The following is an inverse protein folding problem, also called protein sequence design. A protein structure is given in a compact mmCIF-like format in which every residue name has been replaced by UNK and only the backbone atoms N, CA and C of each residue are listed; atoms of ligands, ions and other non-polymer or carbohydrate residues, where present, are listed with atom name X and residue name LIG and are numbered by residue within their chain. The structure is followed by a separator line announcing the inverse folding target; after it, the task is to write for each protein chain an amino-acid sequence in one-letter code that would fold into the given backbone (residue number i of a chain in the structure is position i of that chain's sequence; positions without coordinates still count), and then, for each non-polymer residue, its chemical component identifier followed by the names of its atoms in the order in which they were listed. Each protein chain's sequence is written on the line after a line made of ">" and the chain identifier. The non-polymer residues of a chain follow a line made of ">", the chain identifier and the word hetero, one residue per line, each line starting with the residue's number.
data_IF_203005910231
#
_entry.id   IF_203005910231
#
_cell.length_a   1.000
_cell.length_b   1.000
_cell.length_c   1.000
_cell.angle_alpha   90.00
_cell.angle_beta   90.00
_cell.angle_gamma   90.00
#
_symmetry.space_group_name_H-M   'P 1'
#
loop_
_entity.id
_entity.type
_entity.pdbx_description
1 polymer ?
#
# COMPACT_ATOMS: atom_id res chain seq x y z
N UNK A 1 2.98 25.26 -12.09
CA UNK A 1 2.13 24.40 -11.58
C UNK A 1 2.40 23.43 -11.21
N UNK A 2 3.50 22.56 -10.96
CA UNK A 2 3.45 20.71 -11.09
C UNK A 2 2.21 20.56 -10.72
N UNK A 3 1.24 19.69 -11.39
CA UNK A 3 0.32 19.26 -11.00
C UNK A 3 0.70 17.82 -10.22
N UNK A 4 0.39 17.54 -8.82
CA UNK A 4 0.31 16.27 -8.35
C UNK A 4 -0.19 15.80 -9.18
N UNK A 5 0.22 14.47 -8.98
CA UNK A 5 -0.67 13.58 -10.25
C UNK A 5 -1.73 12.54 -9.25
N UNK A 6 -3.09 12.92 -9.85
CA UNK A 6 -4.11 12.78 -8.98
C UNK A 6 -4.23 11.35 -8.29
N UNK A 7 -3.20 10.40 -8.51
CA UNK A 7 -2.88 9.32 -7.88
C UNK A 7 -2.36 9.34 -6.51
N UNK A 8 -1.64 10.67 -6.21
CA UNK A 8 -0.80 10.97 -4.94
C UNK A 8 -2.06 11.05 -3.29
N UNK A 9 -2.50 12.17 -4.44
CA UNK A 9 -4.60 12.40 -3.51
C UNK A 9 -4.93 11.07 -3.29
N UNK A 10 -5.48 10.56 -3.91
CA UNK A 10 -6.18 9.31 -3.86
C UNK A 10 -5.52 7.99 -3.19
N UNK A 11 -3.97 7.98 -3.05
CA UNK A 11 -3.28 7.22 -2.21
C UNK A 11 -3.24 7.68 -0.35
N UNK A 12 -3.41 8.59 -0.60
CA UNK A 12 -2.95 9.45 0.91
C UNK A 12 -4.74 9.27 1.31
N UNK A 13 -6.04 9.59 0.58
CA UNK A 13 -7.24 9.43 1.12
C UNK A 13 -7.29 7.22 1.49
N UNK A 14 -7.03 6.85 0.51
CA UNK A 14 -6.85 5.06 0.54
C UNK A 14 -6.27 4.87 2.07
N UNK A 15 -5.27 5.45 2.43
CA UNK A 15 -4.18 5.07 3.59
C UNK A 15 -4.90 5.63 4.60
N UNK A 16 -5.66 6.93 4.46
CA UNK A 16 -6.62 7.23 5.46
C UNK A 16 -8.05 6.94 6.46
N UNK A 17 -8.42 6.57 5.21
CA UNK A 17 -9.78 5.96 5.62
C UNK A 17 -9.82 3.81 5.48
N UNK A 18 -9.03 3.68 4.32
CA UNK A 18 -9.12 2.43 3.95
C UNK A 18 -9.02 1.13 5.14
N UNK A 19 -7.71 1.65 6.20
CA UNK A 19 -7.73 0.85 7.59
C UNK A 19 -8.93 0.18 8.24
N UNK A 20 -9.55 1.66 8.35
CA UNK A 20 -10.87 1.35 9.16
C UNK A 20 -11.82 1.12 8.94
N UNK A 21 -12.16 0.99 7.44
CA UNK A 21 -13.59 0.51 6.50
C UNK A 21 -13.14 -0.89 6.41
N UNK A 22 -11.83 -1.49 6.24
CA UNK A 22 -11.30 -2.97 6.25
C UNK A 22 -11.75 -3.60 7.92
N UNK A 23 -11.04 -2.80 8.93
CA UNK A 23 -11.30 -3.55 10.13
C UNK A 23 -12.86 -3.52 10.61
N UNK A 24 -13.62 -2.56 10.09
CA UNK A 24 -15.30 -2.92 10.46
C UNK A 24 -16.03 -3.63 9.37
N UNK A 25 -16.00 -4.23 8.30
CA UNK A 25 -15.43 -5.01 7.38
C UNK A 25 -15.21 -6.65 7.83
N UNK A 26 -14.29 -6.65 8.18
CA UNK A 26 -13.71 -7.99 9.04
C UNK A 26 -14.49 -8.70 10.09
N UNK A 27 -14.60 -7.64 10.96
CA UNK A 27 -16.12 -7.46 11.94
C UNK A 27 -16.87 -7.92 11.73
N UNK A 28 -18.26 -7.34 10.76
CA UNK A 28 -19.07 -7.32 10.17
C UNK A 28 -18.74 -9.02 9.50
N UNK A 29 -18.07 -9.35 8.80
CA UNK A 29 -17.89 -10.99 7.60
C UNK A 29 -17.74 -11.58 8.91
N UNK A 30 -17.16 -11.31 9.67
CA UNK A 30 -16.73 -12.66 11.37
C UNK A 30 -18.26 -12.39 11.69
N UNK A 31 -19.06 -11.58 11.96
CA UNK A 31 -20.68 -11.87 12.59
C UNK A 31 -21.63 -12.26 11.60
N UNK A 32 -21.60 -12.16 10.12
CA UNK A 32 -22.25 -12.50 9.04
C UNK A 32 -21.86 -14.26 9.24
N UNK A 33 -20.72 -14.50 8.82
CA UNK A 33 -20.04 -15.66 8.76
C UNK A 33 -20.21 -16.93 10.10
N UNK A 34 -20.55 -16.30 11.30
CA UNK A 34 -20.78 -16.89 12.39
C UNK A 34 -22.39 -16.95 12.32
N UNK A 35 -22.98 -16.64 11.72
CA UNK A 35 -24.26 -16.86 12.02
C UNK A 35 -24.84 -18.32 11.34
N UNK A 36 -25.19 -19.42 11.98
CA UNK A 36 -26.07 -20.88 11.49
C UNK A 36 -26.28 -20.57 10.20
N UNK A 37 -25.66 -21.69 9.73
CA UNK A 37 -25.94 -21.78 7.91
C UNK A 37 -27.67 -22.43 7.73
N UNK A 38 -28.35 -21.99 6.74
CA UNK A 38 -29.92 -22.24 6.53
C UNK A 38 -29.73 -23.48 5.93
N UNK A 39 -30.48 -24.26 6.31
CA UNK A 39 -31.46 -25.47 5.93
C UNK A 39 -31.21 -26.00 4.94
N UNK A 40 -32.20 -25.05 4.25
CA UNK A 40 -32.46 -25.14 2.74
C UNK A 40 -31.36 -24.69 1.69
N UNK A 41 -31.32 -25.62 0.78
CA UNK A 41 -29.91 -25.35 -0.28
C UNK A 41 -29.66 -24.18 -0.91
N UNK A 42 -31.21 -23.59 -1.22
CA UNK A 42 -30.80 -22.17 -2.08
C UNK A 42 -30.62 -21.20 -0.89
N UNK A 43 -30.93 -21.33 0.54
CA UNK A 43 -30.00 -20.03 1.34
C UNK A 43 -29.15 -20.40 1.79
N UNK A 44 -28.47 -21.50 1.67
CA UNK A 44 -27.32 -22.58 1.86
C UNK A 44 -26.12 -21.16 0.83
N UNK A 45 -26.57 -21.86 -0.44
CA UNK A 45 -26.27 -21.46 -1.75
C UNK A 45 -26.38 -19.87 -1.16
N UNK A 46 -27.00 -19.25 -1.14
CA UNK A 46 -26.95 -17.54 -1.20
C UNK A 46 -26.38 -16.86 0.13
N UNK A 47 -26.15 -17.75 0.86
CA UNK A 47 -24.88 -17.14 2.30
C UNK A 47 -23.70 -18.02 1.88
N UNK A 48 -23.31 -19.00 1.13
CA UNK A 48 -22.34 -19.03 1.21
C UNK A 48 -21.30 -18.32 -0.12
N UNK A 49 -22.64 -17.94 -1.12
CA UNK A 49 -21.84 -16.86 -1.86
C UNK A 49 -21.68 -15.35 -1.57
N UNK A 50 -22.59 -14.61 -0.76
CA UNK A 50 -22.21 -13.65 0.23
C UNK A 50 -21.11 -13.95 1.00
N UNK A 51 -20.60 -14.34 1.34
CA UNK A 51 -19.37 -14.65 2.24
C UNK A 51 -18.24 -14.91 1.58
N UNK A 52 -18.46 -15.79 0.06
CA UNK A 52 -17.29 -15.49 -0.96
C UNK A 52 -17.16 -14.15 -1.11
N UNK A 53 -17.98 -13.33 -1.81
CA UNK A 53 -18.23 -12.02 -2.18
C UNK A 53 -17.18 -11.34 -1.29
N UNK A 54 -17.94 -11.90 0.17
CA UNK A 54 -17.07 -10.55 1.70
C UNK A 54 -15.97 -10.69 1.30
N UNK A 55 -14.89 -12.05 1.40
CA UNK A 55 -13.91 -12.14 1.45
C UNK A 55 -12.49 -11.18 0.39
N UNK A 56 -13.61 -11.98 -0.76
CA UNK A 56 -13.25 -11.17 -2.63
C UNK A 56 -13.27 -9.70 -2.74
N UNK A 57 -14.03 -8.85 -1.43
CA UNK A 57 -14.14 -7.63 -1.42
C UNK A 57 -12.70 -6.92 -0.44
N UNK A 58 -12.65 -7.48 0.76
CA UNK A 58 -11.40 -7.77 2.10
C UNK A 58 -10.28 -8.10 1.31
N UNK A 59 -9.87 -8.89 0.25
CA UNK A 59 -8.95 -9.28 -0.33
C UNK A 59 -8.74 -8.03 -1.16
N UNK A 60 -9.57 -7.71 -2.04
CA UNK A 60 -9.39 -6.38 -2.74
C UNK A 60 -8.95 -5.12 -1.80
N UNK A 61 -9.60 -4.85 -1.15
CA UNK A 61 -9.01 -3.57 -0.30
C UNK A 61 -7.58 -3.50 0.51
N UNK A 62 -7.11 -5.00 0.73
CA UNK A 62 -6.12 -5.09 0.92
C UNK A 62 -5.40 -5.00 0.33
N UNK A 63 -5.13 -5.47 -0.98
CA UNK A 63 -4.06 -5.37 -1.83
C UNK A 63 -4.54 -3.65 -2.40
N UNK A 64 -5.19 -2.89 -2.09
CA UNK A 64 -5.49 -1.29 -2.51
C UNK A 64 -4.99 -0.76 -1.65
N UNK A 65 -4.97 -0.54 -0.28
CA UNK A 65 -3.92 -0.45 0.73
C UNK A 65 -2.98 -0.27 0.54
N UNK A 66 -2.45 -1.88 0.45
CA UNK A 66 -0.69 -2.05 0.20
C UNK A 66 -0.22 -1.34 -1.18
N UNK A 67 -0.85 -1.39 -2.26
CA UNK A 67 -0.46 -0.49 -2.99
C UNK A 67 -0.78 0.95 -3.07
N UNK A 68 -1.09 1.65 -1.62
CA UNK A 68 -0.94 2.80 -1.62
C UNK A 68 -0.61 3.29 -0.35
N UNK A 69 0.28 2.14 0.27
CA UNK A 69 1.46 2.05 1.00
C UNK A 69 3.03 2.10 0.39
N UNK A 70 2.92 1.70 -0.86
CA UNK A 70 3.86 1.92 -1.29
C UNK A 70 4.07 3.14 -2.01
N UNK A 71 5.38 3.60 -1.05
CA UNK A 71 6.27 4.93 -2.02
C UNK A 71 6.47 4.93 -3.30
N UNK A 72 6.65 5.81 -4.16
CA UNK A 72 6.96 5.49 -5.42
C UNK A 72 8.05 5.67 -5.92
N UNK A 73 9.56 5.58 -4.52
CA UNK A 73 10.47 5.28 -4.60
C UNK A 73 11.28 4.29 -4.26
N UNK A 74 10.50 3.17 -3.57
CA UNK A 74 10.97 1.86 -3.49
C UNK A 74 10.81 0.96 -4.40
N UNK A 75 10.75 1.07 -5.63
CA UNK A 75 10.95 -0.11 -7.02
C UNK A 75 11.92 0.71 -7.84
N UNK A 76 12.23 2.35 -7.70
CA UNK A 76 13.01 2.97 -8.71
C UNK A 76 13.99 2.68 -8.79
N UNK A 77 14.43 2.14 -9.81
CA UNK A 77 16.08 2.20 -10.04
C UNK A 77 16.43 3.58 -9.80
N UNK A 78 15.59 4.96 -10.18
CA UNK A 78 16.15 6.02 -9.47
C UNK A 78 16.39 6.40 -8.29
N UNK A 79 16.04 6.06 -7.45
CA UNK A 79 16.00 5.88 -5.93
C UNK A 79 17.86 5.14 -5.80
N UNK A 80 18.08 4.04 -6.16
CA UNK A 80 19.33 3.54 -5.24
C UNK A 80 19.98 4.49 -6.31
N UNK A 81 20.06 4.62 -8.00
CA UNK A 81 21.03 5.39 -8.19
C UNK A 81 21.15 7.26 -7.84
N UNK A 82 20.25 7.61 -7.12
CA UNK A 82 20.13 8.88 -6.71
C UNK A 82 21.07 8.83 -5.26
N UNK A 83 20.95 7.67 -4.75
CA UNK A 83 21.66 7.08 -3.04
C UNK A 83 23.06 7.52 -4.24
N UNK A 84 23.82 6.65 -4.86
CA UNK A 84 24.79 6.52 -5.54
C UNK A 84 25.78 7.30 -5.90
N UNK A 85 24.78 8.51 -6.54
CA UNK A 85 25.06 9.44 -7.05
C UNK A 85 25.78 10.59 -6.17
N UNK A 86 24.84 10.64 -5.15
CA UNK A 86 25.14 11.19 -3.61
C UNK A 86 25.69 10.76 -3.03
N UNK A 87 26.69 9.60 -2.76
CA UNK A 87 27.57 9.18 -2.28
C UNK A 87 28.84 9.28 -3.26
N UNK A 88 28.94 9.53 -4.82
CA UNK A 88 29.98 9.68 -5.51
C UNK A 88 30.41 11.51 -5.29
N UNK A 89 29.41 12.26 -5.55
CA UNK A 89 29.96 13.94 -5.04
C UNK A 89 30.72 13.63 -3.65
N UNK A 90 29.59 13.37 -2.55
CA UNK A 90 30.41 13.26 -0.98
C UNK A 90 32.16 12.47 -0.75
N UNK A 91 32.36 11.36 -2.05
CA UNK A 91 33.50 11.09 -2.28
C UNK A 91 34.53 12.39 -3.21
N UNK A 92 33.82 12.90 -3.90
CA UNK A 92 34.80 14.18 -4.46
C UNK A 92 34.67 14.86 -3.90
N UNK A 93 34.03 15.43 -2.98
CA UNK A 93 34.12 16.36 -2.35
C UNK A 93 35.48 16.50 -0.88
N UNK A 94 35.70 15.07 -0.54
CA UNK A 94 36.31 14.95 0.62
C UNK A 94 37.75 14.74 -0.36
N UNK A 95 37.85 13.68 -1.26
CA UNK A 95 39.50 14.32 -2.38
C UNK A 95 39.72 15.19 -2.30
N UNK A 96 38.86 16.41 -2.63
CA UNK A 96 39.24 17.79 -3.32
C UNK A 96 39.71 18.62 -1.99
N UNK A 97 39.00 18.10 -0.83
CA UNK A 97 39.30 19.12 0.45
C UNK A 97 40.71 18.34 1.34
N UNK A 98 41.34 17.12 0.62
CA UNK A 98 42.33 16.46 0.86
C UNK A 98 43.57 16.94 -0.18
N UNK A 99 43.36 17.41 -1.31
CA UNK A 99 44.59 18.13 -2.22
C UNK A 99 44.82 19.61 -1.63
N UNK A 100 43.46 20.19 -1.25
CA UNK A 100 43.50 22.13 -1.10
C UNK A 100 44.43 21.81 0.20
N UNK A 101 45.44 21.42 1.17
CA UNK A 101 45.57 21.29 2.27
C UNK A 101 47.36 21.28 1.95
N UNK A 102 47.72 20.84 0.67
CA UNK A 102 49.48 20.79 0.60
C UNK A 102 49.77 21.72 -0.28
N UNK A 103 49.45 23.02 0.06
CA UNK A 103 50.75 23.70 -0.14
C UNK A 103 50.81 25.08 0.65
#
# INVERSE_FOLDING_TARGET
>A
MKSLPVTSGLRASIRRHLPKLLRKAIADYGGFAAQPAPDDAKAFAGHQAACKAALAHLDTGTRLLAWAEKTDGADDDGGIARLIRRAEEAIATADADLDADEF
#
